data_IF_940454916010
#
_entry.id   IF_940454916010
#
_cell.length_a   1.000
_cell.length_b   1.000
_cell.length_c   1.000
_cell.angle_alpha   90.00
_cell.angle_beta   90.00
_cell.angle_gamma   90.00
#
_symmetry.space_group_name_H-M   'P 1'
#
loop_
_entity.id
_entity.type
_entity.pdbx_description
1 polymer ?
#
# COMPACT_ATOMS: atom_id res chain seq x y z
N UNK A 1 55.43 -26.04 -3.06
CA UNK A 1 54.73 -25.60 -4.17
C UNK A 1 53.80 -24.60 -4.09
N UNK A 2 53.77 -23.36 -4.56
CA UNK A 2 52.78 -22.81 -4.47
C UNK A 2 51.84 -22.47 -5.52
N UNK A 3 50.36 -22.27 -5.43
CA UNK A 3 49.82 -22.18 -6.50
C UNK A 3 49.21 -20.57 -6.89
N UNK A 4 49.25 -20.01 -7.83
CA UNK A 4 49.22 -18.57 -8.04
C UNK A 4 47.76 -18.52 -8.51
N UNK A 5 46.97 -17.59 -7.76
CA UNK A 5 46.09 -17.37 -7.85
C UNK A 5 45.53 -15.71 -9.06
N UNK A 6 45.23 -16.43 -10.36
CA UNK A 6 45.55 -14.84 -11.04
C UNK A 6 44.69 -13.93 -10.76
N UNK A 7 44.37 -13.28 -10.31
CA UNK A 7 43.05 -12.39 -10.45
C UNK A 7 42.72 -11.84 -11.50
N UNK A 8 41.53 -11.77 -12.55
CA UNK A 8 41.45 -11.05 -13.84
C UNK A 8 40.62 -9.51 -13.58
N UNK A 9 41.69 -9.22 -13.73
CA UNK A 9 41.06 -7.33 -13.76
C UNK A 9 40.49 -6.93 -15.47
N UNK A 10 38.84 -7.03 -15.30
CA UNK A 10 38.11 -6.41 -16.35
C UNK A 10 38.33 -4.90 -16.35
N UNK A 11 39.11 -4.68 -17.45
CA UNK A 11 39.36 -3.51 -18.45
C UNK A 11 38.16 -2.53 -18.58
N UNK A 12 37.45 -1.55 -18.08
CA UNK A 12 36.70 -0.76 -18.89
C UNK A 12 37.24 0.39 -19.69
N UNK A 13 37.42 0.03 -21.23
CA UNK A 13 37.89 0.85 -22.42
C UNK A 13 36.59 1.99 -22.16
N UNK A 14 37.04 3.12 -21.71
CA UNK A 14 36.18 4.27 -22.42
C UNK A 14 36.66 4.73 -23.55
N UNK A 15 35.97 4.71 -24.73
CA UNK A 15 36.41 5.27 -26.20
C UNK A 15 35.32 6.38 -26.32
N UNK A 16 36.42 7.34 -26.01
CA UNK A 16 35.44 8.78 -26.86
C UNK A 16 35.72 8.86 -28.28
N UNK A 17 34.78 8.84 -28.76
CA UNK A 17 34.51 9.53 -29.91
C UNK A 17 33.90 10.24 -30.24
N UNK A 18 34.62 11.19 -30.51
CA UNK A 18 34.00 12.80 -31.33
C UNK A 18 34.19 12.55 -32.74
N UNK A 19 32.68 12.68 -33.61
CA UNK A 19 32.72 12.40 -34.54
C UNK A 19 31.86 13.70 -35.48
N UNK A 20 31.53 14.25 -36.11
CA UNK A 20 30.74 15.15 -36.58
C UNK A 20 30.23 14.30 -37.77
N UNK A 21 29.17 14.47 -37.86
CA UNK A 21 28.29 14.50 -39.52
C UNK A 21 26.81 13.16 -39.39
N UNK A 22 25.85 14.40 -39.47
CA UNK A 22 24.23 13.28 -39.81
C UNK A 22 24.53 12.16 -39.05
N UNK A 23 23.84 12.20 -37.94
CA UNK A 23 23.89 10.60 -36.86
C UNK A 23 22.41 10.65 -36.97
N UNK A 24 22.04 9.33 -36.95
CA UNK A 24 21.08 8.78 -35.84
C UNK A 24 21.46 9.12 -34.53
N UNK A 25 20.67 9.52 -33.41
CA UNK A 25 21.19 10.17 -32.32
C UNK A 25 21.33 8.19 -31.72
N UNK A 26 22.41 7.84 -31.79
CA UNK A 26 22.88 6.69 -31.00
C UNK A 26 22.08 6.73 -29.82
N UNK A 27 22.05 5.25 -29.25
CA UNK A 27 21.33 4.94 -27.63
C UNK A 27 22.20 6.02 -27.16
N UNK A 28 22.20 6.28 -26.02
CA UNK A 28 23.07 7.10 -25.12
C UNK A 28 22.24 6.71 -23.33
N UNK A 29 23.35 6.57 -22.58
CA UNK A 29 23.05 5.72 -21.22
C UNK A 29 23.13 6.90 -20.41
N UNK A 30 22.39 8.05 -19.44
CA UNK A 30 23.03 8.67 -18.23
C UNK A 30 22.01 8.97 -17.22
N UNK A 31 23.07 9.34 -16.27
CA UNK A 31 21.86 9.29 -15.15
C UNK A 31 21.68 9.99 -14.95
N UNK A 32 20.30 10.49 -14.03
CA UNK A 32 19.03 11.62 -14.49
C UNK A 32 18.37 11.30 -12.78
N UNK A 33 18.08 12.61 -12.83
CA UNK A 33 16.95 12.64 -11.72
C UNK A 33 15.75 13.13 -11.97
N UNK A 34 14.96 12.44 -11.20
CA UNK A 34 13.31 12.11 -11.59
C UNK A 34 13.05 13.42 -11.14
N UNK A 35 12.32 14.61 -11.75
CA UNK A 35 11.73 15.83 -11.28
C UNK A 35 9.80 16.13 -11.67
N UNK A 36 9.24 14.45 -11.86
CA UNK A 36 8.00 14.85 -11.99
C UNK A 36 7.36 15.08 -13.55
N UNK A 37 5.64 14.63 -13.53
CA UNK A 37 5.51 14.97 -14.99
C UNK A 37 5.25 16.42 -15.35
N UNK A 38 5.58 16.95 -16.40
CA UNK A 38 5.80 18.68 -17.00
C UNK A 38 4.52 18.84 -17.37
N UNK A 39 3.32 18.04 -17.89
CA UNK A 39 1.96 18.60 -18.73
C UNK A 39 0.72 18.11 -17.77
N UNK A 40 1.23 18.38 -16.57
CA UNK A 40 0.06 17.69 -15.20
C UNK A 40 -0.90 18.44 -15.25
N UNK A 41 -2.54 18.67 -15.37
CA UNK A 41 -3.53 18.62 -15.96
C UNK A 41 -4.05 19.54 -17.02
N UNK A 42 -3.64 19.56 -17.98
CA UNK A 42 -3.72 20.20 -19.09
C UNK A 42 -4.64 19.33 -20.36
N UNK A 43 -4.90 18.09 -20.35
CA UNK A 43 -5.96 17.32 -20.80
C UNK A 43 -6.25 15.96 -20.30
N UNK A 44 -7.47 15.68 -20.47
CA UNK A 44 -8.07 14.20 -19.87
C UNK A 44 -7.14 13.44 -20.15
N UNK A 45 -6.76 12.85 -19.06
CA UNK A 45 -5.51 12.02 -18.59
C UNK A 45 -6.44 10.47 -18.68
N UNK A 46 -6.72 9.83 -19.65
CA UNK A 46 -7.04 8.35 -19.72
C UNK A 46 -5.37 7.19 -19.96
N UNK A 47 -5.87 5.91 -19.65
CA UNK A 47 -4.95 4.78 -19.82
C UNK A 47 -4.37 5.16 -20.95
N UNK A 48 -5.12 5.49 -22.29
CA UNK A 48 -4.43 5.77 -24.16
C UNK A 48 -3.83 6.90 -23.95
N UNK A 49 -3.66 7.42 -23.41
CA UNK A 49 -2.84 8.63 -23.43
C UNK A 49 -1.53 9.15 -21.92
N UNK A 50 -1.19 8.14 -21.32
CA UNK A 50 -0.06 7.83 -20.87
C UNK A 50 0.90 8.57 -22.05
N UNK A 51 1.13 7.87 -23.58
CA UNK A 51 2.51 8.23 -23.93
C UNK A 51 2.45 9.58 -24.31
N UNK A 52 1.23 10.45 -24.20
CA UNK A 52 1.51 11.67 -24.52
C UNK A 52 2.34 12.92 -23.46
N UNK A 53 2.37 12.18 -22.20
CA UNK A 53 3.21 13.24 -21.11
C UNK A 53 4.73 13.12 -21.42
N UNK A 54 5.34 14.37 -21.15
CA UNK A 54 6.41 14.78 -20.68
C UNK A 54 6.80 14.98 -19.42
N UNK A 55 8.18 13.90 -19.44
CA UNK A 55 8.91 14.02 -17.98
C UNK A 55 10.07 14.73 -18.02
N UNK A 56 9.77 15.35 -16.86
CA UNK A 56 11.40 16.25 -16.58
C UNK A 56 11.80 15.50 -15.62
N UNK A 57 13.59 15.27 -15.83
CA UNK A 57 14.81 14.96 -15.36
C UNK A 57 15.79 16.24 -15.17
N UNK A 58 16.40 16.33 -13.87
CA UNK A 58 18.02 16.94 -13.93
C UNK A 58 18.69 15.86 -14.48
N UNK A 59 19.66 16.01 -15.43
CA UNK A 59 20.97 15.67 -15.98
C UNK A 59 22.41 16.55 -16.12
N UNK A 60 23.25 15.81 -15.30
CA UNK A 60 24.17 17.21 -15.29
C UNK A 60 23.42 18.45 -14.70
N UNK A 61 23.03 18.23 -13.40
CA UNK A 61 22.61 19.51 -13.06
C UNK A 61 21.56 20.84 -13.65
N UNK A 62 21.46 20.03 -14.96
CA UNK A 62 20.11 20.74 -15.93
C UNK A 62 19.08 20.41 -15.97
N UNK A 63 17.83 20.84 -15.89
CA UNK A 63 16.46 19.78 -16.26
C UNK A 63 16.21 19.92 -18.27
N UNK A 64 15.82 18.85 -17.92
CA UNK A 64 15.64 18.11 -19.54
C UNK A 64 13.85 18.05 -19.18
N UNK A 65 13.49 17.57 -20.31
CA UNK A 65 12.44 17.07 -20.74
C UNK A 65 12.26 16.21 -21.80
N UNK A 66 11.58 14.83 -21.10
CA UNK A 66 11.28 13.47 -22.80
C UNK A 66 9.99 13.05 -22.50
N UNK A 67 9.58 12.40 -23.19
CA UNK A 67 8.94 11.02 -23.60
C UNK A 67 9.60 10.28 -23.52
N UNK A 68 8.14 9.04 -22.91
CA UNK A 68 8.87 7.62 -22.36
C UNK A 68 8.48 7.08 -23.63
N UNK A 69 9.13 5.49 -23.76
CA UNK A 69 8.23 4.75 -25.13
C UNK A 69 9.00 3.73 -24.67
N UNK A 70 7.89 2.88 -23.92
CA UNK A 70 7.82 1.69 -23.48
C UNK A 70 7.55 0.62 -24.22
N UNK A 71 7.74 0.59 -26.04
CA UNK A 71 8.21 -0.37 -26.72
C UNK A 71 6.48 -0.91 -27.46
N UNK A 72 6.78 -1.78 -27.45
CA UNK A 72 4.94 -2.98 -28.03
C UNK A 72 4.39 -3.26 -27.02
N UNK A 73 2.70 -2.60 -27.03
CA UNK A 73 2.05 -3.12 -26.27
C UNK A 73 1.68 -4.51 -26.15
N UNK A 74 1.30 -5.33 -24.97
CA UNK A 74 0.61 -6.82 -25.30
C UNK A 74 -0.62 -7.02 -26.08
N UNK A 75 -1.54 -8.15 -26.08
CA UNK A 75 -2.08 -8.76 -27.02
C UNK A 75 -3.27 -7.97 -26.42
N UNK A 76 -3.36 -7.59 -25.45
CA UNK A 76 -4.73 -6.96 -24.60
C UNK A 76 -4.42 -5.66 -24.54
N UNK A 77 -3.39 -4.93 -25.17
CA UNK A 77 -3.10 -3.19 -25.33
C UNK A 77 -2.34 -2.51 -24.84
N UNK A 78 -2.03 -3.37 -23.67
CA UNK A 78 -1.25 -2.61 -22.12
C UNK A 78 0.54 -3.17 -22.57
N UNK A 79 0.94 -2.01 -21.61
CA UNK A 79 2.40 -2.35 -21.32
C UNK A 79 2.53 -3.20 -20.48
N UNK A 80 3.25 -4.01 -20.90
CA UNK A 80 3.88 -5.03 -19.64
C UNK A 80 4.46 -4.58 -18.20
N UNK A 81 5.33 -3.58 -18.47
CA UNK A 81 6.15 -3.18 -17.51
C UNK A 81 6.61 -1.42 -17.64
N UNK A 82 5.24 -0.32 -18.10
CA UNK A 82 5.51 1.09 -18.02
C UNK A 82 6.53 1.46 -17.38
N UNK A 83 7.58 2.39 -18.31
CA UNK A 83 9.03 2.59 -17.50
C UNK A 83 8.10 3.69 -16.20
N UNK A 84 7.37 4.68 -16.92
CA UNK A 84 6.86 6.38 -15.75
C UNK A 84 6.38 5.59 -14.49
N UNK A 85 5.76 3.98 -14.00
CA UNK A 85 4.94 3.63 -13.27
C UNK A 85 6.00 2.90 -12.06
N UNK A 86 7.52 3.16 -12.82
CA UNK A 86 8.63 2.73 -11.76
C UNK A 86 9.35 4.40 -11.30
N UNK A 87 8.85 5.51 -11.91
CA UNK A 87 9.41 6.92 -11.47
C UNK A 87 9.34 7.38 -10.40
N UNK A 88 10.16 7.55 -9.55
CA UNK A 88 9.53 8.20 -8.12
C UNK A 88 10.49 9.63 -8.27
N UNK A 89 9.77 10.88 -8.08
CA UNK A 89 10.18 12.14 -8.01
C UNK A 89 11.25 11.97 -6.55
N UNK A 90 12.62 12.87 -7.40
CA UNK A 90 13.73 12.77 -6.27
C UNK A 90 14.88 11.98 -6.03
N UNK A 91 14.34 10.93 -7.36
CA UNK A 91 15.46 9.82 -7.14
C UNK A 91 16.04 9.42 -8.17
N UNK A 92 17.40 8.72 -8.29
CA UNK A 92 18.14 8.73 -8.91
C UNK A 92 18.02 7.25 -9.95
N UNK A 93 18.25 7.94 -11.06
CA UNK A 93 17.67 6.74 -12.48
C UNK A 93 19.09 6.58 -13.69
N UNK A 94 19.45 5.38 -13.60
CA UNK A 94 19.93 4.99 -15.36
C UNK A 94 19.23 5.40 -15.76
N UNK A 95 19.29 6.07 -16.88
CA UNK A 95 18.55 6.38 -18.05
C UNK A 95 18.93 6.24 -19.52
N UNK A 96 17.99 4.93 -20.52
CA UNK A 96 18.46 4.67 -21.59
C UNK A 96 17.94 5.75 -22.92
N UNK A 97 18.37 6.81 -23.31
CA UNK A 97 17.20 7.52 -23.93
C UNK A 97 17.95 6.97 -25.79
N UNK A 98 16.90 7.05 -26.58
CA UNK A 98 17.18 7.13 -28.04
C UNK A 98 15.77 7.85 -28.70
N UNK A 99 16.18 8.55 -30.11
CA UNK A 99 15.62 9.23 -30.27
C UNK A 99 14.92 10.16 -30.04
N UNK A 100 15.32 10.69 -28.85
CA UNK A 100 14.78 11.75 -27.79
C UNK A 100 13.74 11.00 -26.86
N UNK A 101 13.67 10.03 -26.67
CA UNK A 101 12.58 9.41 -25.98
C UNK A 101 13.34 8.59 -25.00
N UNK A 102 12.87 8.51 -23.73
CA UNK A 102 13.45 7.38 -22.52
C UNK A 102 12.57 6.21 -22.60
N UNK A 103 13.82 4.65 -23.07
CA UNK A 103 13.14 3.71 -23.42
C UNK A 103 13.60 2.20 -22.29
N UNK A 104 14.63 3.05 -21.23
CA UNK A 104 14.86 2.16 -20.23
C UNK A 104 14.83 3.19 -19.24
N UNK A 105 14.79 2.81 -17.36
CA UNK A 105 15.11 4.03 -16.62
C UNK A 105 15.32 2.70 -15.07
N UNK A 106 16.84 2.28 -15.06
CA UNK A 106 17.27 1.64 -13.87
C UNK A 106 17.03 2.17 -12.37
N UNK A 107 16.68 2.47 -11.68
CA UNK A 107 16.79 3.21 -10.16
C UNK A 107 17.94 2.48 -9.55
N UNK A 108 18.93 3.90 -9.70
CA UNK A 108 20.45 3.74 -8.69
C UNK A 108 19.94 3.59 -7.19
N UNK A 109 20.62 3.09 -6.75
CA UNK A 109 20.69 2.53 -5.34
C UNK A 109 20.57 4.02 -4.89
N UNK A 110 19.66 4.42 -3.90
CA UNK A 110 20.28 6.17 -3.73
C UNK A 110 20.86 6.04 -2.42
N UNK A 111 21.96 6.46 -2.27
CA UNK A 111 22.67 6.24 -1.02
C UNK A 111 22.41 7.43 0.04
N UNK A 112 21.48 6.74 1.19
CA UNK A 112 21.01 7.75 2.04
C UNK A 112 19.76 8.35 2.55
N UNK A 113 18.53 7.62 1.54
CA UNK A 113 17.06 7.20 2.04
C UNK A 113 17.37 6.04 2.93
N UNK A 114 17.40 6.75 3.87
CA UNK A 114 16.95 5.10 5.23
C UNK A 114 15.73 4.57 4.45
N UNK A 115 15.82 3.28 4.11
CA UNK A 115 14.46 2.38 3.97
C UNK A 115 13.53 2.88 5.29
N UNK A 116 12.96 2.86 5.32
CA UNK A 116 11.62 2.54 6.48
C UNK A 116 11.50 0.95 6.81
N UNK A 117 11.82 1.42 8.09
CA UNK A 117 11.57 -0.18 9.03
C UNK A 117 10.05 0.33 9.50
N UNK A 118 9.07 -0.66 9.36
CA UNK A 118 7.84 -0.35 10.20
C UNK A 118 8.42 -0.82 11.98
N UNK A 119 7.82 -0.54 12.81
CA UNK A 119 8.22 -0.88 14.31
C UNK A 119 7.50 -2.29 14.09
N UNK A 120 6.93 -3.13 13.24
CA UNK A 120 6.11 -4.05 13.46
C UNK A 120 6.98 -5.05 12.12
N UNK A 121 7.17 -6.23 12.23
CA UNK A 121 6.91 -7.40 10.96
C UNK A 121 6.85 -8.33 10.71
N UNK A 122 5.56 -8.41 9.27
CA UNK A 122 5.45 -9.84 9.37
C UNK A 122 6.09 -10.14 8.72
N UNK A 123 6.64 -11.61 8.23
CA UNK A 123 7.61 -12.11 7.80
C UNK A 123 6.76 -12.77 6.40
N UNK A 124 7.09 -12.56 4.97
CA UNK A 124 6.21 -12.80 3.94
C UNK A 124 6.27 -14.47 3.81
N UNK A 125 5.28 -15.04 3.57
CA UNK A 125 4.71 -16.13 3.31
C UNK A 125 4.69 -17.61 4.26
N UNK A 126 4.98 -16.25 5.93
CA UNK A 126 4.45 -17.23 6.84
C UNK A 126 2.89 -17.35 7.41
N UNK A 127 2.27 -18.11 7.35
CA UNK A 127 0.74 -18.25 7.85
C UNK A 127 0.57 -18.86 8.96
N UNK A 128 0.34 -17.87 9.99
CA UNK A 128 0.40 -17.94 11.40
C UNK A 128 -0.50 -16.44 11.38
N UNK A 129 -1.36 -16.79 12.49
CA UNK A 129 -2.40 -15.51 12.87
C UNK A 129 -1.94 -14.92 13.83
N UNK A 130 -0.15 -14.74 14.35
CA UNK A 130 0.28 -13.80 14.70
C UNK A 130 0.90 -13.29 13.46
N UNK A 131 1.59 -13.97 12.44
CA UNK A 131 2.46 -13.29 11.82
C UNK A 131 1.17 -12.58 10.54
N UNK A 132 -0.28 -12.54 10.30
CA UNK A 132 -1.63 -12.26 9.85
C UNK A 132 -1.84 -10.96 10.64
N UNK A 133 -1.62 -10.80 11.72
CA UNK A 133 -2.05 -9.58 12.30
C UNK A 133 -0.65 -8.83 12.45
N UNK A 134 0.81 -9.06 12.54
CA UNK A 134 1.87 -8.31 12.09
C UNK A 134 2.27 -8.19 11.48
N UNK A 135 1.64 -8.79 9.78
CA UNK A 135 1.59 -8.04 8.69
C UNK A 135 1.10 -7.03 8.30
N UNK A 136 -0.21 -6.81 9.29
CA UNK A 136 -1.34 -5.82 8.76
C UNK A 136 -0.92 -4.92 9.65
N UNK A 137 0.11 -4.55 10.74
CA UNK A 137 0.18 -3.42 11.42
C UNK A 137 1.26 -2.98 10.75
N UNK A 138 2.37 -3.53 9.60
CA UNK A 138 3.42 -2.84 8.81
C UNK A 138 2.87 -1.33 8.07
N UNK A 139 2.14 -1.25 7.62
CA UNK A 139 1.70 -0.22 6.98
C UNK A 139 1.08 0.74 7.64
N UNK A 140 0.67 0.61 8.82
CA UNK A 140 -0.14 1.52 9.35
C UNK A 140 0.61 2.50 9.97
N UNK A 141 0.04 4.19 9.95
CA UNK A 141 0.52 5.47 10.16
C UNK A 141 1.33 5.62 9.19
N UNK A 142 1.79 5.11 8.15
CA UNK A 142 2.78 5.46 7.08
C UNK A 142 2.14 5.79 5.83
N UNK A 143 0.87 5.26 5.31
CA UNK A 143 0.28 4.69 3.88
C UNK A 143 -0.98 5.73 4.20
N UNK A 144 -1.07 6.93 2.97
CA UNK A 144 -2.09 7.14 3.04
C UNK A 144 -3.80 6.51 2.47
N UNK A 145 -4.64 6.55 2.38
CA UNK A 145 -5.73 6.28 1.68
C UNK A 145 -6.01 6.68 0.32
N UNK A 146 -6.08 6.30 -0.42
CA UNK A 146 -6.16 6.30 -1.69
C UNK A 146 -6.75 5.50 -2.45
N UNK A 147 -7.93 5.89 -3.40
CA UNK A 147 -9.37 5.03 -3.38
C UNK A 147 -8.67 3.80 -4.39
N UNK A 148 -8.97 3.04 -4.99
CA UNK A 148 -9.54 2.32 -6.09
C UNK A 148 -8.56 0.92 -5.80
N UNK A 149 -8.11 0.40 -4.56
CA UNK A 149 -7.09 -0.94 -4.64
C UNK A 149 -5.66 -0.50 -3.67
N UNK A 150 -4.58 -1.06 -4.18
CA UNK A 150 -3.46 -0.43 -3.93
C UNK A 150 -2.99 0.05 -4.56
N UNK A 151 -2.06 1.24 -4.78
CA UNK A 151 -1.47 1.91 -5.49
C UNK A 151 0.31 2.26 -5.33
N UNK A 152 1.11 1.39 -5.76
CA UNK A 152 2.56 2.25 -5.71
C UNK A 152 3.07 1.64 -7.09
N UNK A 153 4.18 2.13 -7.23
CA UNK A 153 5.02 2.55 -8.74
C UNK A 153 5.16 1.15 -9.10
N UNK A 154 5.04 0.02 -8.39
CA UNK A 154 5.56 -1.66 -8.61
C UNK A 154 4.09 -2.86 -9.30
N UNK A 155 3.22 -1.52 -9.01
CA UNK A 155 1.72 -2.08 -9.64
C UNK A 155 1.86 -1.61 -10.72
N UNK A 156 2.10 -2.37 -11.98
CA UNK A 156 1.55 -2.68 -13.31
C UNK A 156 0.61 -2.73 -13.80
N UNK A 157 0.14 -1.44 -14.27
CA UNK A 157 -1.12 -1.38 -14.99
C UNK A 157 -2.52 -1.26 -14.37
N UNK A 158 -2.56 -2.03 -13.25
CA UNK A 158 -3.66 -2.27 -12.58
C UNK A 158 -3.73 -1.54 -10.94
N UNK A 159 -4.29 -0.61 -10.17
CA UNK A 159 -4.39 -0.78 -8.70
C UNK A 159 -5.13 -1.86 -7.92
N UNK A 160 -5.50 -2.77 -8.66
CA UNK A 160 -6.63 -3.82 -8.28
C UNK A 160 -5.71 -4.88 -7.76
N UNK A 161 -4.32 -5.33 -7.98
CA UNK A 161 -3.71 -5.76 -7.76
C UNK A 161 -2.27 -6.04 -7.49
N UNK A 162 -2.21 -4.89 -5.79
CA UNK A 162 -1.27 -4.89 -4.86
C UNK A 162 -0.33 -6.15 -4.57
N UNK A 163 0.78 -6.05 -5.57
CA UNK A 163 1.79 -7.33 -4.85
C UNK A 163 2.87 -7.10 -4.90
N UNK A 164 2.84 -5.80 -3.93
CA UNK A 164 4.29 -5.56 -3.10
C UNK A 164 4.49 -6.32 -2.09
N UNK A 165 5.64 -6.76 -1.61
CA UNK A 165 5.88 -7.74 -0.75
C UNK A 165 6.88 -6.72 0.22
N UNK A 166 6.17 -6.82 2.03
CA UNK A 166 6.46 -5.44 2.58
C UNK A 166 5.85 -4.07 2.13
N UNK A 167 6.20 -2.83 3.28
CA UNK A 167 5.73 -1.87 2.95
C UNK A 167 6.33 -0.97 1.79
N UNK A 168 6.01 -0.47 1.17
CA UNK A 168 6.16 -0.25 -0.57
C UNK A 168 6.69 1.60 -0.01
N UNK A 169 8.14 1.73 -0.37
CA UNK A 169 8.49 3.31 -0.01
C UNK A 169 7.96 4.63 -0.51
N UNK A 170 7.31 4.04 -1.61
CA UNK A 170 6.56 4.99 -1.94
C UNK A 170 5.56 5.48 -1.22
N UNK A 171 4.57 4.35 -0.80
CA UNK A 171 3.36 5.06 0.45
C UNK A 171 4.14 5.86 1.59
N UNK A 172 5.61 5.54 2.02
CA UNK A 172 5.76 6.14 2.98
C UNK A 172 6.40 7.53 2.72
N UNK A 173 7.13 7.81 1.43
CA UNK A 173 7.35 9.23 0.50
C UNK A 173 6.30 9.96 0.50
N UNK A 174 4.89 9.51 0.42
CA UNK A 174 3.82 10.03 -0.11
C UNK A 174 3.29 10.91 0.87
N UNK A 175 3.32 9.47 1.69
CA UNK A 175 2.51 10.02 3.33
C UNK A 175 3.70 11.54 4.11
N UNK A 176 4.68 11.63 3.76
CA UNK A 176 5.67 12.33 4.44
C UNK A 176 6.04 13.43 3.38
N UNK A 177 5.67 13.30 2.36
CA UNK A 177 5.40 14.72 1.25
C UNK A 177 4.13 15.20 1.23
N UNK A 178 3.30 14.53 1.73
CA UNK A 178 1.92 15.59 2.18
C UNK A 178 1.92 16.08 3.21
N UNK A 179 1.79 17.67 2.89
CA UNK A 179 1.40 18.51 4.51
C UNK A 179 -0.06 19.04 4.58
N UNK A 180 -0.12 19.65 5.68
CA UNK A 180 -1.63 20.33 5.68
C UNK A 180 -1.88 21.49 4.41
N UNK A 181 -0.98 21.70 3.81
CA UNK A 181 -0.89 22.59 2.63
C UNK A 181 -1.23 21.85 0.82
N UNK A 182 -1.18 20.42 1.01
CA UNK A 182 -0.98 19.86 -0.35
C UNK A 182 -2.08 19.85 -0.95
N UNK A 183 -2.08 19.92 -2.29
CA UNK A 183 -3.01 20.04 -3.42
C UNK A 183 -3.70 19.25 -3.79
N UNK A 184 -5.10 19.07 -3.51
CA UNK A 184 -5.77 18.06 -3.46
C UNK A 184 -6.25 18.30 -5.31
N UNK A 185 -6.20 17.10 -6.08
CA UNK A 185 -6.64 16.77 -7.71
C UNK A 185 -7.56 16.32 -7.68
N UNK A 186 -8.30 16.77 -9.11
CA UNK A 186 -9.47 15.84 -9.65
C UNK A 186 -8.82 14.84 -10.37
N UNK A 187 -10.02 14.47 -11.35
CA UNK A 187 -9.98 13.29 -12.26
C UNK A 187 -8.99 13.80 -13.58
N UNK A 188 -8.99 15.55 -13.73
CA UNK A 188 -8.13 16.22 -14.73
C UNK A 188 -6.84 16.32 -14.57
N UNK A 189 -6.12 16.08 -13.50
CA UNK A 189 -5.36 16.68 -12.50
C UNK A 189 -5.33 18.36 -12.21
N UNK A 190 -6.91 19.09 -12.34
CA UNK A 190 -6.72 20.30 -11.67
C UNK A 190 -7.23 20.22 -10.31
N UNK A 191 -6.51 21.17 -9.60
CA UNK A 191 -6.40 21.76 -8.63
C UNK A 191 -8.19 21.96 -7.82
N UNK A 192 -8.79 21.13 -7.20
CA UNK A 192 -9.92 21.23 -6.39
C UNK A 192 -9.92 21.76 -5.52
N UNK A 193 -10.92 22.46 -5.40
CA UNK A 193 -11.45 22.42 -3.95
C UNK A 193 -11.64 21.33 -3.12
N UNK A 194 -11.42 21.61 -1.57
CA UNK A 194 -11.41 20.18 -0.94
C UNK A 194 -13.06 19.81 -0.87
N UNK A 195 -13.27 18.78 -1.28
CA UNK A 195 -15.15 18.65 -1.17
C UNK A 195 -14.98 17.64 0.73
N UNK A 196 -15.69 17.92 1.43
CA UNK A 196 -15.86 17.49 2.50
C UNK A 196 -16.32 15.76 2.58
N UNK A 197 -17.18 15.74 1.57
CA UNK A 197 -18.00 14.34 0.89
C UNK A 197 -16.93 13.69 0.60
N UNK A 198 -15.72 13.95 -0.07
CA UNK A 198 -14.36 13.11 -0.56
C UNK A 198 -13.18 13.11 0.06
N UNK A 199 -12.96 12.65 1.34
CA UNK A 199 -12.42 12.65 2.32
C UNK A 199 -10.84 11.65 1.69
N UNK A 200 -10.94 11.51 0.80
CA UNK A 200 -10.01 10.80 0.09
C UNK A 200 -9.10 11.14 -1.07
N UNK A 201 -7.82 10.30 -1.58
CA UNK A 201 -7.57 10.97 -2.68
C UNK A 201 -8.68 10.08 -4.25
N UNK A 202 -8.12 11.29 -5.27
CA UNK A 202 -9.17 10.55 -6.23
C UNK A 202 -8.65 9.25 -6.90
N UNK A 203 -9.54 8.13 -7.44
CA UNK A 203 -9.29 7.24 -8.07
C UNK A 203 -9.35 8.04 -9.72
N UNK A 204 -8.51 7.25 -10.44
CA UNK A 204 -8.44 7.19 -12.13
C UNK A 204 -7.10 7.29 -12.39
N UNK A 205 -6.73 7.31 -13.75
CA UNK A 205 -5.58 6.62 -14.61
C UNK A 205 -4.06 7.94 -13.84
N UNK A 206 -4.34 8.82 -14.08
CA UNK A 206 -3.00 9.61 -12.96
C UNK A 206 -3.06 9.15 -11.73
N UNK A 207 -3.50 8.71 -10.93
CA UNK A 207 -3.14 7.91 -9.42
C UNK A 207 -1.75 7.43 -9.26
N UNK A 208 -1.17 7.04 -10.62
CA UNK A 208 -0.20 6.37 -10.84
C UNK A 208 1.12 7.25 -10.77
N UNK A 209 1.20 8.60 -10.97
CA UNK A 209 1.65 9.63 -10.45
C UNK A 209 1.79 10.66 -9.74
N UNK A 210 0.84 10.63 -8.93
CA UNK A 210 0.48 11.34 -7.99
C UNK A 210 0.21 11.08 -6.65
N UNK A 211 -0.18 9.85 -6.70
CA UNK A 211 -0.56 9.38 -5.44
C UNK A 211 -0.31 8.05 -4.94
N UNK A 212 0.43 7.71 -3.21
CA UNK A 212 0.69 6.30 -3.83
C UNK A 212 -0.28 5.64 -2.20
N UNK A 213 -0.61 4.52 -1.98
CA UNK A 213 -1.56 4.33 -0.82
C UNK A 213 -2.52 2.87 -1.11
N UNK A 214 -3.52 2.79 -0.43
CA UNK A 214 -3.84 1.67 -0.35
C UNK A 214 -5.49 2.21 0.48
N UNK A 215 -6.48 1.36 -0.40
CA UNK A 215 -7.77 1.86 0.16
C UNK A 215 -8.29 0.73 1.57
N UNK A 216 -9.44 0.44 1.39
CA UNK A 216 -9.54 -0.53 2.83
C UNK A 216 -9.83 -2.15 2.07
N UNK A 217 -9.84 -2.64 0.29
CA UNK A 217 -9.51 -3.52 -0.22
C UNK A 217 -8.30 -3.73 -0.70
N UNK A 218 -7.59 -2.55 -1.01
CA UNK A 218 -6.01 -2.63 -1.00
C UNK A 218 -5.58 -2.95 0.35
N UNK A 219 -5.80 -2.52 1.27
CA UNK A 219 -4.84 -2.85 3.07
C UNK A 219 -5.10 -4.40 2.83
N UNK A 220 -6.13 -5.02 3.13
CA UNK A 220 -6.47 -6.59 3.50
C UNK A 220 -6.23 -7.43 1.88
N UNK A 221 -5.93 -6.76 1.13
CA UNK A 221 -5.41 -7.89 -0.08
C UNK A 221 -3.87 -7.70 -0.09
N UNK A 222 -3.45 -6.57 0.04
CA UNK A 222 -1.93 -6.53 0.75
C UNK A 222 -1.43 -7.27 1.41
N UNK A 223 -2.10 -7.22 2.47
CA UNK A 223 -2.36 -8.62 4.12
C UNK A 223 -2.10 -10.06 3.59
N UNK A 224 -3.10 -10.16 3.03
CA UNK A 224 -3.32 -11.71 2.42
C UNK A 224 -2.43 -11.91 1.44
N UNK A 225 -1.63 -11.19 0.33
CA UNK A 225 -0.46 -11.25 -0.68
C UNK A 225 0.41 -11.13 0.20
N UNK A 226 1.11 -10.72 0.79
CA UNK A 226 2.28 -11.08 2.10
C UNK A 226 1.84 -12.20 2.84
N UNK A 227 1.03 -12.98 3.45
CA UNK A 227 0.64 -14.26 3.90
C UNK A 227 0.67 -15.15 3.61
N UNK A 228 -0.18 -15.24 2.36
CA UNK A 228 -0.74 -16.40 1.48
C UNK A 228 -0.04 -16.33 0.47
N UNK A 229 0.19 -15.73 -0.16
CA UNK A 229 0.89 -15.97 -1.84
C UNK A 229 2.06 -14.97 -2.09
N UNK A 230 2.91 -15.36 -2.03
CA UNK A 230 4.70 -14.52 -2.13
C UNK A 230 5.10 -14.87 -3.18
N UNK A 231 4.80 -15.74 -3.87
CA UNK A 231 5.14 -16.21 -5.36
C UNK A 231 4.64 -15.19 -6.68
N UNK A 232 6.15 -15.16 -7.10
CA UNK A 232 5.65 -13.93 -8.65
C UNK A 232 4.89 -14.86 -9.27
N UNK A 233 3.47 -13.78 -10.07
CA UNK A 233 3.29 -14.22 -11.27
C UNK A 233 1.68 -14.79 -11.07
N UNK A 234 1.10 -15.15 -9.14
CA UNK A 234 -0.44 -15.14 -9.41
C UNK A 234 -1.05 -13.64 -8.75
N UNK A 235 -2.38 -13.82 -8.64
CA UNK A 235 -2.89 -12.57 -9.13
C UNK A 235 -3.28 -12.17 -7.57
N UNK A 236 -3.16 -11.04 -7.40
CA UNK A 236 -3.59 -10.80 -5.67
C UNK A 236 -4.58 -10.89 -4.90
N UNK A 237 -4.99 -10.44 -3.99
CA UNK A 237 -6.54 -10.61 -3.81
C UNK A 237 -7.21 -9.38 -3.26
N UNK A 238 -7.13 -8.56 -4.01
CA UNK A 238 -7.57 -7.54 -4.01
C UNK A 238 -8.92 -7.14 -4.90
N UNK A 239 -9.83 -7.07 -4.33
CA UNK A 239 -11.14 -7.14 -4.63
C UNK A 239 -12.42 -6.22 -4.19
N UNK A 240 -13.36 -6.18 -4.64
CA UNK A 240 -14.26 -5.84 -3.88
C UNK A 240 -14.90 -5.87 -2.64
N UNK A 241 -14.55 -4.42 -1.97
CA UNK A 241 -14.62 -4.79 -0.24
C UNK A 241 -16.03 -5.56 0.79
N UNK A 242 -16.76 -5.10 -0.11
CA UNK A 242 -18.02 -6.25 -0.11
C UNK A 242 -18.22 -7.34 0.27
N UNK A 243 -17.21 -7.77 -0.57
CA UNK A 243 -17.29 -9.02 -1.39
C UNK A 243 -16.08 -9.96 -0.52
N UNK A 244 -15.16 -9.27 0.19
CA UNK A 244 -13.25 -10.07 0.39
C UNK A 244 -13.80 -10.68 0.88
N UNK A 245 -14.65 -10.90 2.47
CA UNK A 245 -14.55 -11.90 3.36
C UNK A 245 -15.59 -13.45 3.31
N UNK A 246 -16.36 -13.18 2.27
CA UNK A 246 -17.41 -14.09 1.83
C UNK A 246 -16.03 -14.89 0.90
N UNK A 247 -15.44 -14.39 0.03
CA UNK A 247 -14.71 -14.99 -1.37
C UNK A 247 -13.52 -15.93 -0.38
N UNK A 248 -13.09 -15.21 0.48
CA UNK A 248 -12.27 -15.88 1.49
C UNK A 248 -12.46 -17.43 2.08
N UNK A 249 -13.65 -17.34 2.67
CA UNK A 249 -14.47 -18.30 2.83
C UNK A 249 -14.28 -19.34 2.09
N UNK A 250 -14.97 -19.28 0.95
CA UNK A 250 -15.15 -19.87 -0.64
C UNK A 250 -13.89 -20.47 -0.47
N UNK A 251 -12.46 -19.86 -0.95
CA UNK A 251 -11.54 -20.07 -1.16
C UNK A 251 -11.35 -21.76 0.14
N UNK A 252 -12.59 -21.80 0.57
CA UNK A 252 -12.13 -22.75 2.07
C UNK A 252 -10.93 -22.73 2.84
N UNK A 253 -10.37 -20.93 3.06
CA UNK A 253 -9.77 -21.04 4.26
C UNK A 253 -10.44 -20.42 5.39
N UNK A 254 -11.13 -20.35 5.61
CA UNK A 254 -12.11 -20.33 6.93
C UNK A 254 -13.67 -20.53 6.90
N UNK A 255 -14.46 -20.02 8.00
CA UNK A 255 -15.74 -20.15 7.96
C UNK A 255 -16.29 -18.72 7.39
N UNK A 256 -17.86 -18.95 7.03
CA UNK A 256 -18.14 -17.41 6.78
C UNK A 256 -19.82 -17.17 7.55
N UNK A 257 -20.33 -16.63 8.46
CA UNK A 257 -21.12 -16.34 9.13
C UNK A 257 -21.68 -15.01 8.72
N UNK A 258 -23.17 -14.46 8.62
CA UNK A 258 -24.06 -13.64 9.02
C UNK A 258 -24.83 -13.26 10.65
N UNK A 259 -24.39 -14.83 11.16
CA UNK A 259 -25.27 -14.20 12.19
C UNK A 259 -23.99 -14.18 13.61
N UNK A 260 -24.74 -12.62 13.82
CA UNK A 260 -23.59 -11.54 14.81
C UNK A 260 -24.36 -11.28 16.21
N UNK A 261 -24.11 -11.59 17.36
CA UNK A 261 -24.29 -10.36 18.58
C UNK A 261 -23.78 -9.70 18.69
N UNK A 262 -23.38 -8.39 19.54
CA UNK A 262 -23.25 -7.73 19.91
C UNK A 262 -22.22 -8.06 20.82
N UNK A 263 -21.02 -8.04 21.42
CA UNK A 263 -20.69 -8.25 22.81
C UNK A 263 -20.66 -7.26 23.25
N UNK A 264 -20.49 -8.44 24.61
CA UNK A 264 -20.94 -7.35 26.03
C UNK A 264 -19.85 -7.31 26.65
N UNK A 265 -18.29 -8.42 26.52
CA UNK A 265 -17.70 -8.71 27.19
C UNK A 265 -16.70 -9.42 26.26
N UNK A 266 -15.41 -9.68 26.37
CA UNK A 266 -14.26 -10.55 25.61
C UNK A 266 -14.47 -12.27 25.68
N UNK A 267 -15.20 -12.52 26.72
CA UNK A 267 -15.39 -14.16 26.74
C UNK A 267 -16.58 -14.09 25.90
N UNK A 268 -17.65 -13.43 25.92
CA UNK A 268 -18.92 -13.40 25.02
C UNK A 268 -19.30 -12.82 23.15
N UNK A 269 -17.71 -13.02 23.44
CA UNK A 269 -17.54 -12.39 21.72
C UNK A 269 -17.65 -13.23 20.67
N UNK A 270 -18.25 -12.52 19.23
CA UNK A 270 -17.85 -13.61 18.32
C UNK A 270 -17.33 -13.06 17.23
N UNK A 271 -16.38 -11.67 17.59
CA UNK A 271 -15.11 -11.13 17.00
C UNK A 271 -13.66 -11.62 17.67
N UNK A 272 -13.26 -12.49 17.04
CA UNK A 272 -12.35 -12.94 17.23
C UNK A 272 -10.54 -12.98 16.78
N UNK A 273 -9.46 -12.52 17.06
CA UNK A 273 -8.37 -12.15 16.40
C UNK A 273 -8.50 -12.59 15.07
N UNK A 274 -7.50 -11.86 13.85
CA UNK A 274 -7.70 -12.56 12.89
C UNK A 274 -9.29 -12.63 11.83
N UNK A 275 -10.03 -11.96 11.96
CA UNK A 275 -11.50 -12.16 11.59
C UNK A 275 -11.38 -11.06 10.74
N UNK A 276 -11.96 -11.12 9.37
CA UNK A 276 -11.90 -10.39 8.81
C UNK A 276 -13.94 -10.10 8.15
N UNK A 277 -14.17 -8.25 8.66
CA UNK A 277 -15.77 -8.25 8.25
C UNK A 277 -15.79 -7.55 7.02
N UNK A 278 -16.68 -8.01 5.97
CA UNK A 278 -16.86 -7.09 4.79
C UNK A 278 -18.74 -6.31 5.41
N UNK A 279 -18.40 -5.08 5.35
CA UNK A 279 -20.00 -4.20 5.14
C UNK A 279 -19.76 -3.79 3.61
N UNK A 280 -21.02 -3.19 3.22
CA UNK A 280 -21.37 -2.25 2.18
C UNK A 280 -20.16 -1.32 2.03
N UNK A 281 -19.10 -1.74 1.00
CA UNK A 281 -18.32 -0.46 0.85
C UNK A 281 -17.36 -0.67 1.58
N UNK A 282 -17.36 -1.57 2.66
CA UNK A 282 -15.75 -1.03 3.27
C UNK A 282 -15.43 -2.94 3.96
N UNK A 283 -14.47 -3.10 4.45
CA UNK A 283 -13.20 -3.65 4.87
C UNK A 283 -12.87 -4.02 6.06
N UNK A 284 -12.50 -4.73 7.13
CA UNK A 284 -12.04 -4.66 8.22
C UNK A 284 -11.38 -5.86 8.93
N UNK A 285 -10.31 -5.75 9.51
CA UNK A 285 -9.38 -7.02 10.55
C UNK A 285 -9.92 -6.68 11.81
N UNK A 286 -10.31 -8.07 12.66
CA UNK A 286 -10.47 -8.09 14.17
C UNK A 286 -9.25 -8.46 14.79
N UNK A 287 -8.41 -7.31 15.73
CA UNK A 287 -7.57 -7.91 16.08
C UNK A 287 -8.28 -8.18 17.87
N UNK A 288 -9.52 -7.96 17.87
CA UNK A 288 -10.01 -8.74 19.23
C UNK A 288 -11.30 -7.70 19.88
N UNK A 289 -11.96 -8.59 20.83
CA UNK A 289 -12.46 -8.03 21.34
C UNK A 289 -11.94 -7.59 22.99
N UNK A 290 -12.34 -6.47 23.42
CA UNK A 290 -12.32 -6.37 25.02
C UNK A 290 -12.72 -6.75 25.72
N UNK A 291 -11.95 -6.31 27.21
CA UNK A 291 -13.05 -6.49 28.14
C UNK A 291 -14.75 -6.07 28.15
N UNK A 292 -14.67 -4.85 28.03
CA UNK A 292 -15.82 -3.92 28.24
C UNK A 292 -16.73 -4.45 26.77
N UNK A 293 -16.13 -5.64 25.91
CA UNK A 293 -17.00 -5.36 24.69
C UNK A 293 -16.92 -4.70 23.23
N UNK A 294 -16.34 -3.68 23.88
CA UNK A 294 -14.93 -3.08 22.52
C UNK A 294 -14.69 -3.54 21.37
N UNK A 295 -14.13 -3.59 20.49
CA UNK A 295 -13.92 -4.48 18.94
C UNK A 295 -12.72 -3.52 18.50
N UNK A 296 -11.05 -3.65 18.81
CA UNK A 296 -10.05 -2.92 18.46
C UNK A 296 -10.08 -3.90 16.89
N UNK A 297 -9.69 -3.35 16.01
CA UNK A 297 -9.90 -3.25 14.38
C UNK A 297 -8.60 -2.73 13.79
N UNK A 298 -8.10 -3.35 12.68
CA UNK A 298 -7.26 -2.76 11.75
C UNK A 298 -7.98 -2.62 10.09
N UNK A 299 -8.01 -0.97 9.64
CA UNK A 299 -8.56 -0.92 8.30
C UNK A 299 -7.64 0.47 8.11
N UNK A 300 -8.39 0.14 6.69
CA UNK A 300 -7.74 1.63 6.15
C UNK A 300 -8.76 2.13 5.59
N UNK A 301 -9.07 3.61 6.07
CA UNK A 301 -10.14 4.31 6.21
C UNK A 301 -9.86 5.72 5.63
N UNK A 302 -10.53 6.21 5.11
CA UNK A 302 -10.86 7.39 4.85
C UNK A 302 -10.81 8.44 5.87
N UNK A 303 -10.11 9.27 6.08
CA UNK A 303 -10.72 10.24 7.06
C UNK A 303 -10.08 12.26 7.09
N UNK A 304 -10.64 12.46 7.52
CA UNK A 304 -10.28 13.80 7.63
C UNK A 304 -8.99 14.15 8.78
N UNK A 305 -8.01 14.90 8.53
CA UNK A 305 -7.12 15.29 9.13
C UNK A 305 -7.28 16.33 10.51
N UNK A 306 -6.62 16.47 11.21
CA UNK A 306 -6.91 17.49 12.81
C UNK A 306 -7.26 18.95 12.47
N UNK A 307 -6.45 19.31 11.30
CA UNK A 307 -6.77 20.25 10.47
C UNK A 307 -7.67 20.45 9.04
N UNK A 308 -8.46 19.60 8.99
CA UNK A 308 -9.73 18.94 8.07
C UNK A 308 -9.17 18.59 6.79
N UNK A 309 -8.33 18.22 6.37
CA UNK A 309 -7.70 17.86 5.19
C UNK A 309 -8.06 16.45 5.01
N UNK A 310 -8.39 16.50 3.66
CA UNK A 310 -8.87 14.82 3.47
C UNK A 310 -7.50 14.06 3.34
N UNK A 311 -7.52 12.53 3.51
CA UNK A 311 -6.49 11.81 3.96
C UNK A 311 -7.21 10.21 4.47
N UNK A 312 -6.33 10.12 5.94
CA UNK A 312 -6.70 8.89 6.26
C UNK A 312 -5.90 7.48 5.82
N UNK A 313 -5.62 6.58 6.27
CA UNK A 313 -5.68 5.20 5.31
C UNK A 313 -5.42 4.26 6.66
N UNK A 314 -4.53 2.99 6.50
CA UNK A 314 -4.40 1.95 7.68
C UNK A 314 -3.97 2.35 9.19
N UNK A 315 -4.85 2.13 9.91
CA UNK A 315 -4.73 2.80 11.10
C UNK A 315 -5.44 1.58 12.12
N UNK A 316 -4.83 1.21 13.38
CA UNK A 316 -5.53 0.86 14.46
C UNK A 316 -6.99 1.96 14.84
N UNK A 317 -7.87 1.32 15.01
CA UNK A 317 -9.50 1.57 15.63
C UNK A 317 -10.37 1.13 16.15
N UNK A 318 -11.25 1.84 16.63
CA UNK A 318 -12.54 1.04 17.52
C UNK A 318 -13.36 1.02 17.23
N UNK A 319 -14.38 -0.18 17.40
CA UNK A 319 -15.93 -0.29 17.54
C UNK A 319 -16.23 0.04 18.86
N UNK A 320 -16.74 0.79 18.77
CA UNK A 320 -17.58 1.10 20.72
C UNK A 320 -18.30 2.41 21.01
N UNK A 321 -18.60 2.41 22.25
CA UNK A 321 -19.64 3.53 22.47
C UNK A 321 -19.27 4.98 22.01
N UNK A 322 -17.66 5.32 22.81
CA UNK A 322 -17.53 6.47 23.11
C UNK A 322 -16.05 6.12 23.19
N UNK A 323 -15.09 7.50 23.44
CA UNK A 323 -13.75 7.51 23.48
C UNK A 323 -13.22 6.69 25.13
N UNK A 324 -13.89 6.48 26.09
CA UNK A 324 -13.56 5.72 26.89
C UNK A 324 -13.27 4.02 26.81
N UNK A 325 -14.22 3.62 25.72
CA UNK A 325 -14.31 2.30 25.53
C UNK A 325 -12.74 1.87 25.51
N UNK A 326 -12.18 0.37 25.98
CA UNK A 326 -10.92 -0.25 25.83
C UNK A 326 -10.17 -0.03 24.76
N UNK A 327 -10.88 -0.32 23.42
CA UNK A 327 -10.79 -0.57 22.13
C UNK A 327 -10.05 0.69 21.49
N UNK A 328 -11.11 1.70 22.26
CA UNK A 328 -10.20 3.30 21.63
C UNK A 328 -8.99 3.80 22.77
N UNK A 329 -9.08 3.17 23.98
CA UNK A 329 -7.79 3.69 24.72
C UNK A 329 -6.47 2.67 24.63
N UNK A 330 -6.66 1.56 23.60
CA UNK A 330 -5.62 0.70 23.20
C UNK A 330 -5.20 0.79 22.19
N UNK A 331 -6.39 1.61 20.54
CA UNK A 331 -5.56 2.55 19.54
C UNK A 331 -5.06 3.32 19.72
N UNK A 332 -5.64 4.47 20.83
CA UNK A 332 -4.96 5.89 20.83
C UNK A 332 -3.64 5.52 21.43
N UNK A 333 -3.20 4.69 22.38
CA UNK A 333 -2.01 4.53 22.73
C UNK A 333 -1.39 4.05 21.78
N UNK A 334 -1.35 3.02 21.48
CA UNK A 334 -0.31 2.42 20.28
C UNK A 334 -0.37 3.35 19.22
N UNK A 335 -1.58 4.18 18.46
CA UNK A 335 -1.00 5.29 17.56
C UNK A 335 -0.33 6.10 18.18
N UNK A 336 -0.17 6.76 19.34
CA UNK A 336 0.08 7.95 19.50
C UNK A 336 2.02 7.79 19.77
N UNK A 337 1.91 6.60 20.47
CA UNK A 337 2.84 5.97 20.83
C UNK A 337 4.38 5.73 20.22
N UNK A 338 3.52 4.74 18.63
CA UNK A 338 4.46 3.96 17.96
C UNK A 338 4.36 4.85 16.31
N UNK A 339 3.29 5.43 16.35
CA UNK A 339 3.17 6.67 14.94
C UNK A 339 2.61 7.61 15.07
N UNK A 340 3.89 8.85 15.73
CA UNK A 340 3.50 10.26 16.33
C UNK A 340 3.24 11.00 15.22
N UNK A 341 3.97 11.15 13.85
CA UNK A 341 3.99 11.61 12.98
C UNK A 341 2.61 11.59 12.29
N UNK A 342 1.41 10.21 12.03
CA UNK A 342 0.30 9.97 11.85
C UNK A 342 -0.67 10.74 13.04
N UNK A 343 -0.52 10.41 14.11
CA UNK A 343 -1.07 10.74 15.28
C UNK A 343 -1.46 12.01 15.42
N UNK A 344 0.02 13.09 14.96
CA UNK A 344 -0.14 14.71 14.85
C UNK A 344 -1.00 14.97 14.38
N UNK A 345 -1.30 13.94 12.76
CA UNK A 345 -2.13 14.26 11.78
C UNK A 345 -3.67 14.16 11.71
N UNK A 346 -3.60 12.37 12.32
CA UNK A 346 -5.03 12.46 12.16
C UNK A 346 -5.50 11.80 13.72
N UNK A 347 -6.89 11.67 14.06
CA UNK A 347 -7.20 11.00 15.21
C UNK A 347 -7.61 9.89 15.01
N UNK A 348 -7.40 8.94 16.00
CA UNK A 348 -8.10 7.51 16.07
C UNK A 348 -9.49 7.35 15.79
N UNK A 349 -9.78 6.63 14.87
CA UNK A 349 -11.27 6.68 14.53
C UNK A 349 -11.97 5.62 15.94
N UNK A 350 -13.25 6.04 15.65
CA UNK A 350 -14.15 5.55 16.95
C UNK A 350 -15.41 5.40 15.91
N UNK A 351 -15.80 4.06 15.81
CA UNK A 351 -17.18 3.78 14.96
C UNK A 351 -18.15 3.44 15.44
N UNK A 352 -18.88 3.02 15.31
CA UNK A 352 -20.36 2.85 15.70
C UNK A 352 -20.43 1.59 15.12
N UNK A 353 -21.02 0.58 16.20
CA UNK A 353 -21.04 -1.00 16.17
C UNK A 353 -22.29 -1.24 14.91
N UNK A 354 -23.15 -0.73 14.96
CA UNK A 354 -24.59 -1.01 13.85
C UNK A 354 -23.87 -0.61 12.78
N UNK A 355 -23.24 0.23 12.58
CA UNK A 355 -22.84 0.63 11.30
C UNK A 355 -21.63 -0.21 10.45
N UNK A 356 -20.25 -0.48 11.44
CA UNK A 356 -19.57 -1.18 11.14
C UNK A 356 -19.89 -2.88 11.24
N UNK A 357 -20.42 -3.75 11.94
CA UNK A 357 -20.95 -4.62 11.19
C UNK A 357 -22.55 -4.66 10.73
N UNK A 358 -22.84 -4.01 9.80
CA UNK A 358 -23.90 -4.17 9.23
C UNK A 358 -24.51 -5.22 8.44
N UNK A 359 -25.37 -6.05 8.56
CA UNK A 359 -25.56 -6.82 7.20
C UNK A 359 -26.69 -6.32 6.15
N UNK A 360 -26.03 -6.34 5.03
CA UNK A 360 -26.63 -5.61 4.05
C UNK A 360 -26.43 -6.92 2.59
N UNK A 361 -27.38 -7.70 2.06
CA UNK A 361 -27.33 -8.43 1.67
C UNK A 361 -26.37 -9.59 1.72
N UNK A 362 -26.13 -10.61 0.50
CA UNK A 362 -25.44 -11.85 0.75
C UNK A 362 -23.88 -11.96 0.94
N UNK A 363 -23.00 -10.58 1.11
CA UNK A 363 -22.01 -10.69 0.79
C UNK A 363 -21.25 -10.13 1.82
N UNK A 364 -22.54 -9.29 2.82
CA UNK A 364 -21.56 -8.55 4.01
C UNK A 364 -21.80 -9.36 5.08
N UNK A 365 -21.08 -9.43 6.08
CA UNK A 365 -20.89 -10.50 6.88
C UNK A 365 -19.11 -11.22 7.27
N UNK A 366 -18.82 -11.98 8.05
CA UNK A 366 -17.39 -12.07 9.06
C UNK A 366 -16.70 -13.27 8.23
N UNK A 367 -15.82 -13.44 7.89
CA UNK A 367 -14.96 -14.29 7.65
C UNK A 367 -14.20 -14.56 8.94
N UNK A 368 -13.69 -15.89 9.28
CA UNK A 368 -13.32 -16.49 10.64
C UNK A 368 -12.38 -17.88 9.86
N UNK A 369 -10.98 -17.34 10.01
CA UNK A 369 -10.16 -18.57 9.60
C UNK A 369 -10.23 -19.96 10.45
N UNK A 370 -9.83 -20.81 9.36
CA UNK A 370 -9.36 -22.35 9.83
C UNK A 370 -7.89 -21.70 10.45
N UNK A 371 -7.84 -22.56 11.53
CA UNK A 371 -6.62 -22.40 11.98
C UNK A 371 -5.33 -23.52 11.87
N UNK A 372 -6.26 -24.85 11.34
CA UNK A 372 -5.46 -25.90 11.22
C UNK A 372 -4.43 -25.51 10.75
N UNK A 373 -3.87 -24.87 9.82
CA UNK A 373 -3.03 -24.33 8.60
C UNK A 373 -3.15 -25.48 7.73
N UNK A 374 -4.05 -26.13 7.38
CA UNK A 374 -4.56 -26.98 6.18
C UNK A 374 -5.44 -26.28 5.15
N UNK A 375 -5.59 -26.77 3.95
CA UNK A 375 -6.53 -26.20 2.61
C UNK A 375 -6.22 -24.39 2.57
N UNK A 376 -4.87 -24.32 3.11
CA UNK A 376 -4.59 -22.95 2.80
C UNK A 376 -5.11 -21.88 3.90
N UNK A 377 -5.61 -22.32 4.99
CA UNK A 377 -5.51 -21.90 6.56
C UNK A 377 -4.21 -21.25 7.11
N UNK A 378 -4.38 -20.63 7.80
CA UNK A 378 -3.26 -20.37 8.76
C UNK A 378 -3.34 -20.98 9.94
N UNK A 379 -2.02 -21.07 10.77
CA UNK A 379 -2.18 -21.78 12.19
C UNK A 379 -2.05 -20.73 13.06
N UNK A 380 -2.05 -21.32 14.15
CA UNK A 380 -2.41 -20.40 15.63
C UNK A 380 -1.53 -21.32 16.68
N UNK A 381 -0.48 -21.10 16.70
CA UNK A 381 0.94 -21.80 17.37
C UNK A 381 1.52 -21.49 18.96
N UNK A 382 0.98 -19.52 18.53
CA UNK A 382 1.02 -18.61 19.67
C UNK A 382 -0.38 -18.39 20.59
N UNK A 383 -1.80 -19.35 20.06
CA UNK A 383 -2.72 -19.22 20.66
C UNK A 383 -3.45 -17.71 20.66
N UNK A 384 -3.22 -16.99 19.66
CA UNK A 384 -3.93 -15.55 19.81
C UNK A 384 -5.22 -15.53 19.31
N UNK A 385 -6.14 -16.40 19.39
CA UNK A 385 -7.34 -17.04 19.45
C UNK A 385 -7.70 -16.77 20.77
N UNK A 386 -7.62 -16.91 21.76
CA UNK A 386 -7.72 -17.05 22.89
C UNK A 386 -7.04 -15.63 23.72
N UNK A 387 -6.35 -15.08 22.90
CA UNK A 387 -5.61 -13.61 23.98
C UNK A 387 -7.27 -12.30 23.71
N UNK A 388 -6.92 -11.64 24.62
CA UNK A 388 -7.28 -10.07 24.56
C UNK A 388 -6.64 -9.52 23.27
N UNK A 389 -7.21 -8.27 22.88
CA UNK A 389 -6.25 -7.25 21.56
C UNK A 389 -5.18 -6.85 22.78
N UNK A 390 -5.29 -6.50 23.89
CA UNK A 390 -3.94 -5.88 24.78
C UNK A 390 -2.76 -7.30 24.69
N UNK A 391 -2.69 -8.07 25.08
CA UNK A 391 -2.20 -9.07 25.33
C UNK A 391 -1.54 -9.49 23.59
N UNK A 392 -2.42 -9.61 22.71
CA UNK A 392 -1.87 -9.66 21.26
C UNK A 392 -0.76 -8.68 21.13
N UNK A 393 -1.27 -7.10 21.20
CA UNK A 393 -0.57 -6.10 20.85
C UNK A 393 1.01 -6.01 21.64
N UNK A 394 1.02 -6.48 23.06
CA UNK A 394 1.86 -6.67 23.86
C UNK A 394 2.95 -7.68 22.88
N UNK A 395 2.84 -8.61 23.02
CA UNK A 395 3.57 -9.72 22.25
C UNK A 395 4.05 -9.19 20.55
N UNK A 396 2.95 -8.75 20.22
CA UNK A 396 3.45 -8.09 18.65
C UNK A 396 4.95 -7.26 18.73
N UNK A 397 4.59 -6.23 19.75
CA UNK A 397 5.52 -4.69 20.15
C UNK A 397 6.82 -5.51 20.79
N UNK A 398 6.82 -6.34 21.59
CA UNK A 398 7.71 -7.38 22.50
C UNK A 398 8.61 -8.00 21.52
N UNK A 399 9.00 -8.36 20.54
CA UNK A 399 9.34 -8.35 19.47
C UNK A 399 10.92 -7.34 19.20
N UNK A 400 10.11 -6.25 19.64
CA UNK A 400 11.01 -5.48 18.86
C UNK A 400 11.71 -4.12 19.85
N UNK A 401 11.58 -5.06 21.14
CA UNK A 401 11.82 -3.70 22.23
C UNK A 401 13.79 -4.19 22.31
#
# INVERSE_FOLDING_TARGET
MRQKRKRLFALLLVVSFMICGCAHQGEQVMEAVYLGVENYGAEEVNKDTKDDFSYRFTIDGKEQVFKIDNGDVNSEGEYPYPIQNCLKEGYTYEIQISDGKVKAAEEKKNIGAEEYQPPVKGVPGVRTLKNFLSTALMPVGTTLYVYGGGWDWQDVGSAIQTRTIGVSQDWVTFFRSQDENYTFRDKNGDETLKDAANSYYPYGGYNEYYYAGLDCSGYVGWVMYNVMNTESGLDGYVMSSTKTAKTFAHNGWGDWTQELEKPTDYAHSVFLPGDIFSIKGHVWICVGTCEDGSILILHSTAAESRTGQPGGGPELSAIGEDENCDAYRLADFYMSEYFPEWYARYPVALKDYEQYTAIDGEYTGKFSWNLTGENGGISDPEHYRSMTPEEILEDIWSDFR
#
